data_IF_156749707383
#
_entry.id   IF_156749707383
#
_cell.length_a   1.000
_cell.length_b   1.000
_cell.length_c   1.000
_cell.angle_alpha   90.00
_cell.angle_beta   90.00
_cell.angle_gamma   90.00
#
_symmetry.space_group_name_H-M   'P 1'
#
loop_
_entity.id
_entity.type
_entity.pdbx_description
1 polymer ?
#
# COMPACT_ATOMS: atom_id res chain seq x y z
N UNK A 1 62.67 10.96 5.34
CA UNK A 1 62.20 11.18 4.02
C UNK A 1 61.23 11.32 4.00
N UNK A 2 60.17 12.59 4.31
CA UNK A 2 59.91 13.07 3.26
C UNK A 2 59.21 13.25 2.34
N UNK A 3 58.25 13.73 1.87
CA UNK A 3 57.32 14.71 2.41
C UNK A 3 56.15 14.66 1.94
N UNK A 4 54.77 15.09 2.52
CA UNK A 4 53.13 15.28 2.67
C UNK A 4 53.52 16.65 2.20
N UNK A 5 52.09 17.19 1.07
CA UNK A 5 51.73 18.34 0.68
C UNK A 5 50.74 18.11 -0.06
N UNK A 6 49.88 19.33 -0.18
CA UNK A 6 48.84 20.02 0.71
C UNK A 6 47.10 19.68 0.24
N UNK A 7 46.70 19.54 1.17
CA UNK A 7 45.19 19.91 0.98
C UNK A 7 44.93 21.69 0.99
N UNK A 8 44.51 22.65 0.14
CA UNK A 8 44.01 24.06 0.35
C UNK A 8 42.79 24.38 0.56
N UNK A 9 43.02 25.37 1.48
CA UNK A 9 41.76 26.17 1.86
C UNK A 9 40.13 25.97 1.71
N UNK A 10 39.41 26.16 2.52
CA UNK A 10 39.07 27.35 3.49
C UNK A 10 38.81 27.64 4.59
N UNK A 11 39.24 28.23 5.97
CA UNK A 11 39.04 28.39 6.74
C UNK A 11 38.51 29.99 6.84
N UNK A 12 37.55 30.30 7.73
CA UNK A 12 37.73 31.46 8.17
C UNK A 12 35.52 32.42 8.30
N UNK A 13 35.29 32.04 9.35
CA UNK A 13 35.29 32.58 11.06
C UNK A 13 34.90 34.09 10.56
N UNK A 14 33.38 34.41 10.94
CA UNK A 14 33.23 35.55 11.93
C UNK A 14 31.74 35.47 12.43
N UNK A 15 31.54 35.55 13.42
CA UNK A 15 30.81 35.82 14.11
C UNK A 15 30.62 37.00 14.64
N UNK A 16 28.76 37.76 14.32
CA UNK A 16 28.81 39.04 15.37
C UNK A 16 27.59 38.48 15.95
N UNK A 17 27.97 38.87 17.38
CA UNK A 17 26.89 39.15 18.08
C UNK A 17 26.29 40.61 18.18
N UNK A 18 24.81 40.81 18.07
CA UNK A 18 24.44 42.17 18.55
C UNK A 18 23.28 41.61 19.81
N UNK A 19 23.96 42.02 20.88
CA UNK A 19 23.19 42.55 22.09
C UNK A 19 23.31 43.99 22.08
N UNK A 20 22.01 44.81 22.32
CA UNK A 20 22.20 46.12 23.09
C UNK A 20 20.15 45.96 23.73
N UNK A 21 20.05 44.88 25.01
CA UNK A 21 20.65 46.62 25.90
C UNK A 21 19.35 47.78 25.18
N UNK A 22 18.31 48.22 26.81
CA UNK A 22 18.00 48.25 28.14
C UNK A 22 16.80 49.07 27.74
N UNK A 23 16.04 48.40 28.99
CA UNK A 23 15.83 49.14 30.13
C UNK A 23 14.04 48.80 31.04
N UNK A 24 14.48 48.22 31.98
CA UNK A 24 13.31 48.42 33.20
C UNK A 24 11.80 49.14 33.28
N UNK A 25 10.51 48.44 33.39
CA UNK A 25 9.90 49.25 34.70
C UNK A 25 9.25 47.95 35.30
N UNK A 26 9.43 47.29 36.63
CA UNK A 26 9.22 47.13 37.62
C UNK A 26 7.83 47.07 38.00
N UNK A 27 6.64 46.47 37.83
CA UNK A 27 5.65 46.63 38.86
C UNK A 27 5.36 45.33 39.52
N UNK A 28 5.17 45.32 40.50
CA UNK A 28 5.02 44.23 41.79
C UNK A 28 3.32 43.72 41.46
N UNK A 29 3.02 42.85 41.31
CA UNK A 29 1.67 42.52 41.58
C UNK A 29 1.04 40.58 41.24
N UNK A 30 0.46 40.25 42.69
CA UNK A 30 -0.01 39.35 42.85
C UNK A 30 0.38 38.13 42.22
N UNK A 31 1.19 37.29 43.27
CA UNK A 31 0.99 35.79 42.89
C UNK A 31 -0.06 35.32 43.52
N UNK A 32 -0.58 34.11 42.37
CA UNK A 32 -1.63 33.44 42.09
C UNK A 32 -2.69 33.94 41.22
N UNK A 33 -2.75 33.37 40.28
CA UNK A 33 -2.69 31.64 39.67
C UNK A 33 -2.53 31.66 38.81
N UNK A 34 -1.30 30.96 38.23
CA UNK A 34 -1.11 30.50 36.68
C UNK A 34 -1.90 29.39 36.64
N UNK A 35 -2.84 29.18 35.71
CA UNK A 35 -3.59 27.60 35.43
C UNK A 35 -2.04 26.65 35.25
N UNK A 36 -2.76 25.67 36.66
CA UNK A 36 -2.26 24.64 36.08
C UNK A 36 -2.00 24.12 34.79
N UNK A 37 -0.63 23.49 34.15
CA UNK A 37 -0.43 22.91 33.28
C UNK A 37 -1.38 21.72 33.23
N UNK A 38 -2.13 21.13 32.69
CA UNK A 38 -3.04 19.94 32.90
C UNK A 38 -1.77 18.83 33.43
N UNK A 39 -1.50 18.47 34.79
CA UNK A 39 -0.81 17.57 35.17
C UNK A 39 -1.05 16.25 34.24
N UNK A 40 -0.38 16.15 33.14
CA UNK A 40 -0.79 15.01 32.57
C UNK A 40 -0.86 13.72 33.12
N UNK A 41 -2.33 13.51 33.34
CA UNK A 41 -2.84 12.28 33.83
C UNK A 41 -2.14 11.11 33.35
N UNK A 42 -0.96 11.02 34.54
CA UNK A 42 -0.12 9.84 34.05
C UNK A 42 -1.43 8.42 34.45
N UNK A 43 -1.77 7.90 33.41
CA UNK A 43 -3.16 6.80 33.84
C UNK A 43 -2.25 6.64 34.61
N UNK A 44 -3.42 5.99 35.65
CA UNK A 44 -2.90 5.48 36.48
C UNK A 44 -2.75 4.09 36.31
N UNK A 45 -1.22 3.75 36.35
CA UNK A 45 -0.81 2.74 35.93
C UNK A 45 -1.06 1.94 37.30
N UNK A 46 -1.65 1.49 37.83
CA UNK A 46 -2.07 -0.20 38.32
C UNK A 46 -1.06 -0.75 37.22
N UNK A 47 0.34 -0.29 37.15
CA UNK A 47 1.39 -1.55 37.63
C UNK A 47 0.57 -1.84 39.22
N UNK A 48 -0.44 -3.03 39.17
CA UNK A 48 -0.34 -4.42 39.34
C UNK A 48 0.71 -4.34 38.77
N UNK A 49 1.84 -4.47 39.24
CA UNK A 49 3.19 -5.35 38.62
C UNK A 49 2.35 -6.55 39.12
N UNK A 50 1.88 -7.75 38.42
CA UNK A 50 1.25 -8.94 37.87
C UNK A 50 2.85 -9.32 38.14
N UNK A 51 3.38 -8.96 38.93
CA UNK A 51 4.71 -9.83 38.61
C UNK A 51 4.30 -11.12 39.22
N UNK A 52 4.88 -11.90 37.64
CA UNK A 52 4.30 -13.27 37.44
C UNK A 52 4.60 -14.00 38.73
N UNK A 53 4.32 -15.09 39.05
CA UNK A 53 4.76 -15.45 40.45
C UNK A 53 5.97 -16.14 41.10
N UNK A 54 6.69 -16.06 39.56
CA UNK A 54 8.27 -16.73 39.57
C UNK A 54 9.05 -15.60 40.03
N UNK A 55 8.89 -14.58 39.91
CA UNK A 55 9.91 -12.88 40.16
C UNK A 55 10.35 -13.10 41.91
N UNK A 56 9.53 -13.94 42.45
CA UNK A 56 10.39 -14.22 44.46
C UNK A 56 10.06 -15.76 44.77
N UNK A 57 10.72 -16.39 43.57
CA UNK A 57 11.54 -17.72 43.78
C UNK A 57 12.41 -17.75 44.68
N UNK A 58 12.71 -18.44 45.50
CA UNK A 58 13.96 -17.91 46.24
C UNK A 58 15.33 -18.92 45.43
N UNK A 59 16.45 -18.27 45.68
CA UNK A 59 17.60 -19.31 45.09
C UNK A 59 17.54 -20.75 45.24
N UNK A 60 17.33 -21.08 46.28
CA UNK A 60 17.47 -22.75 46.67
C UNK A 60 15.93 -23.18 45.80
N UNK A 61 14.69 -22.34 45.24
CA UNK A 61 13.33 -23.44 44.72
C UNK A 61 14.07 -23.14 43.06
N UNK A 62 15.00 -22.22 42.80
CA UNK A 62 15.41 -22.16 41.78
C UNK A 62 16.21 -23.07 41.38
N UNK A 63 17.51 -23.43 42.08
CA UNK A 63 18.07 -24.90 41.71
C UNK A 63 17.19 -26.18 41.73
N UNK A 64 16.39 -26.36 42.76
CA UNK A 64 15.48 -27.15 42.10
C UNK A 64 14.56 -27.46 40.84
N UNK A 65 14.37 -26.04 40.33
CA UNK A 65 13.80 -25.88 38.96
C UNK A 65 14.54 -26.75 37.78
N UNK A 66 13.98 -27.60 36.86
CA UNK A 66 14.80 -27.96 35.62
C UNK A 66 14.38 -27.22 34.59
N UNK A 67 15.14 -26.85 33.79
CA UNK A 67 15.37 -26.20 32.76
C UNK A 67 14.66 -27.55 31.47
N UNK A 68 13.25 -27.19 31.22
CA UNK A 68 13.08 -27.89 30.18
C UNK A 68 12.68 -27.34 28.82
N UNK A 69 12.48 -28.11 27.84
CA UNK A 69 11.92 -27.19 26.39
C UNK A 69 10.04 -27.23 26.60
N UNK A 70 10.05 -26.03 26.22
CA UNK A 70 8.71 -25.67 25.80
C UNK A 70 7.71 -26.13 25.20
N UNK A 71 8.46 -26.41 23.88
CA UNK A 71 7.59 -28.02 22.55
C UNK A 71 8.17 -29.33 22.96
N UNK A 72 7.23 -30.04 22.59
CA UNK A 72 7.65 -31.55 22.79
C UNK A 72 8.28 -32.15 21.46
N UNK A 73 8.53 -31.01 20.20
CA UNK A 73 8.90 -31.53 19.55
C UNK A 73 10.20 -30.27 18.96
N UNK A 74 10.78 -29.75 20.44
CA UNK A 74 11.67 -29.12 20.34
C UNK A 74 12.96 -29.63 19.51
N UNK A 75 13.10 -31.09 19.75
CA UNK A 75 14.80 -31.68 18.71
C UNK A 75 14.22 -32.01 17.22
N UNK A 76 13.02 -31.74 17.16
CA UNK A 76 12.24 -32.01 15.34
C UNK A 76 13.15 -31.37 14.75
N UNK A 77 13.10 -31.09 13.41
CA UNK A 77 13.57 -30.42 11.99
C UNK A 77 12.93 -28.93 12.34
N UNK A 78 11.37 -28.71 12.40
CA UNK A 78 11.16 -27.52 13.10
C UNK A 78 10.43 -27.29 14.34
N UNK A 79 10.40 -26.97 15.41
CA UNK A 79 9.99 -27.53 16.21
C UNK A 79 8.59 -26.95 16.06
N UNK A 80 8.20 -25.55 16.20
CA UNK A 80 6.98 -24.98 15.67
C UNK A 80 6.16 -25.09 14.70
N UNK A 81 6.49 -25.81 13.75
CA UNK A 81 5.70 -26.14 12.51
C UNK A 81 5.20 -27.13 13.35
N UNK A 82 5.96 -28.69 13.31
CA UNK A 82 5.77 -29.87 13.83
C UNK A 82 4.87 -29.84 15.05
N UNK A 83 4.89 -29.14 15.58
CA UNK A 83 3.97 -29.06 17.07
C UNK A 83 2.42 -28.44 16.43
N UNK A 84 2.72 -27.86 15.61
CA UNK A 84 1.24 -27.15 15.00
C UNK A 84 0.28 -27.90 14.64
N UNK A 85 1.15 -28.67 13.70
CA UNK A 85 1.02 -30.21 12.35
C UNK A 85 0.31 -31.19 13.11
N UNK A 86 1.01 -31.65 14.69
CA UNK A 86 0.39 -32.49 15.70
C UNK A 86 -1.13 -31.76 16.07
N UNK A 87 -1.13 -30.96 16.28
CA UNK A 87 -1.84 -29.92 16.70
C UNK A 87 -3.42 -30.26 15.62
N UNK A 88 -3.01 -29.97 14.76
CA UNK A 88 -4.23 -30.01 13.32
C UNK A 88 -4.66 -31.55 13.25
N UNK A 89 -3.24 -32.41 12.81
CA UNK A 89 -3.53 -33.56 12.56
C UNK A 89 -4.72 -34.51 13.61
N UNK A 90 -4.45 -34.03 14.74
CA UNK A 90 -5.02 -34.35 16.14
C UNK A 90 -6.68 -34.06 16.19
N UNK A 91 -6.92 -32.76 15.69
CA UNK A 91 -8.18 -32.25 15.65
C UNK A 91 -8.80 -33.16 14.34
N UNK A 92 -7.88 -33.33 13.07
CA UNK A 92 -8.11 -34.09 12.12
C UNK A 92 -8.97 -35.86 12.29
N UNK A 93 -8.15 -36.16 13.25
CA UNK A 93 -8.53 -37.47 13.80
C UNK A 93 -9.40 -37.30 14.49
N UNK A 94 -9.56 -36.58 15.74
CA UNK A 94 -11.02 -36.67 16.77
C UNK A 94 -11.53 -36.32 16.09
N UNK A 95 -12.04 -35.53 14.60
CA UNK A 95 -13.28 -34.87 14.29
C UNK A 95 -13.90 -35.51 12.61
N UNK A 96 -12.91 -36.90 12.73
CA UNK A 96 -13.04 -37.39 11.28
C UNK A 96 -13.82 -37.75 10.45
N UNK A 97 -15.46 -38.56 11.41
CA UNK A 97 -16.38 -38.52 11.39
C UNK A 97 -17.53 -37.36 11.15
N UNK A 98 -16.86 -36.04 10.91
CA UNK A 98 -18.04 -35.52 10.73
C UNK A 98 -18.21 -35.09 9.26
N UNK A 99 -19.57 -34.73 8.82
CA UNK A 99 -19.62 -34.41 7.51
C UNK A 99 -19.00 -33.21 6.67
N UNK A 100 -18.55 -33.51 5.51
CA UNK A 100 -17.59 -32.33 4.80
C UNK A 100 -18.29 -32.12 3.48
N UNK A 101 -18.52 -30.64 3.93
CA UNK A 101 -18.74 -29.85 2.83
C UNK A 101 -17.67 -29.72 1.33
N UNK A 102 -17.72 -29.68 0.15
CA UNK A 102 -17.27 -28.86 -0.96
C UNK A 102 -17.30 -27.14 -0.60
N UNK A 103 -16.60 -26.88 -0.74
CA UNK A 103 -16.54 -25.17 -0.69
C UNK A 103 -16.59 -24.71 -2.19
N UNK A 104 -17.61 -23.36 -2.32
CA UNK A 104 -17.67 -23.18 -3.18
C UNK A 104 -16.38 -21.77 -3.74
N UNK A 105 -15.60 -21.30 -4.57
CA UNK A 105 -14.70 -20.32 -4.91
C UNK A 105 -15.02 -19.39 -4.39
N UNK A 106 -16.01 -18.51 -4.03
CA UNK A 106 -16.76 -17.44 -3.67
C UNK A 106 -16.43 -17.69 -2.55
N UNK A 107 -16.79 -18.39 -1.04
CA UNK A 107 -16.54 -18.44 -0.03
C UNK A 107 -15.12 -19.19 0.18
N UNK A 108 -14.42 -19.67 -0.59
CA UNK A 108 -13.21 -20.08 -0.25
C UNK A 108 -11.99 -18.95 -0.63
N UNK A 109 -12.57 -17.68 -1.07
CA UNK A 109 -12.07 -16.39 -1.47
C UNK A 109 -12.21 -15.66 0.29
N UNK A 110 -13.43 -15.62 0.93
CA UNK A 110 -13.89 -14.77 1.96
C UNK A 110 -12.67 -14.65 3.14
N UNK A 111 -12.39 -16.38 3.56
CA UNK A 111 -11.89 -16.32 4.35
C UNK A 111 -10.06 -16.58 4.08
N UNK A 112 -9.44 -15.80 3.99
CA UNK A 112 -7.93 -16.32 3.86
C UNK A 112 -7.25 -16.29 5.26
N UNK A 113 -6.49 -17.73 5.25
CA UNK A 113 -5.24 -18.05 5.91
C UNK A 113 -4.41 -16.89 6.18
N UNK A 114 -3.40 -16.80 6.89
CA UNK A 114 -2.10 -16.60 7.36
C UNK A 114 -0.93 -16.35 5.96
N UNK A 115 -0.56 -15.87 5.78
CA UNK A 115 0.56 -15.79 4.56
C UNK A 115 1.75 -16.94 5.04
N UNK A 116 2.22 -17.46 4.26
CA UNK A 116 3.67 -18.10 4.44
C UNK A 116 4.72 -17.24 5.39
N UNK A 117 4.66 -16.14 4.69
CA UNK A 117 5.72 -14.77 5.33
C UNK A 117 5.78 -14.44 6.68
N UNK A 118 3.91 -13.92 6.77
CA UNK A 118 3.52 -14.15 8.45
C UNK A 118 3.45 -15.59 8.88
N UNK A 119 3.59 -16.99 8.73
CA UNK A 119 3.66 -18.13 9.36
C UNK A 119 5.24 -18.34 9.97
N UNK A 120 5.90 -18.02 9.18
CA UNK A 120 7.75 -17.95 8.99
C UNK A 120 8.06 -16.50 10.41
N UNK A 121 7.39 -15.74 10.35
CA UNK A 121 7.39 -14.85 11.26
C UNK A 121 7.12 -15.48 12.85
N UNK A 122 5.52 -16.16 12.87
CA UNK A 122 5.49 -16.69 14.25
C UNK A 122 5.81 -17.61 14.38
N UNK A 123 6.54 -18.63 13.79
CA UNK A 123 7.91 -19.38 14.16
C UNK A 123 8.78 -19.31 14.79
N UNK A 124 9.15 -17.99 14.48
CA UNK A 124 11.00 -17.53 14.50
C UNK A 124 11.62 -18.15 14.03
N UNK A 125 11.64 -19.23 12.97
CA UNK A 125 12.33 -20.25 12.67
C UNK A 125 13.07 -20.17 10.78
N UNK A 126 13.19 -18.82 10.56
CA UNK A 126 14.10 -18.00 9.64
C UNK A 126 13.89 -18.58 8.52
N UNK A 127 14.66 -19.24 8.13
CA UNK A 127 14.62 -20.17 6.65
C UNK A 127 14.21 -21.58 6.89
N UNK A 128 13.95 -22.17 8.12
CA UNK A 128 13.48 -23.87 8.41
C UNK A 128 12.09 -23.64 7.28
N UNK A 129 11.71 -22.94 7.48
CA UNK A 129 9.78 -23.54 6.87
C UNK A 129 10.16 -23.48 5.89
N UNK A 130 9.79 -24.59 4.66
CA UNK A 130 9.84 -24.45 3.39
C UNK A 130 8.32 -24.48 2.99
N UNK A 131 8.47 -24.23 1.73
CA UNK A 131 7.26 -24.26 0.92
C UNK A 131 6.23 -25.31 1.47
N UNK A 132 7.14 -26.69 1.05
CA UNK A 132 6.17 -27.86 1.48
C UNK A 132 5.60 -27.67 2.82
N UNK A 133 6.38 -27.49 3.58
CA UNK A 133 5.63 -27.48 4.95
C UNK A 133 3.86 -26.25 5.11
N UNK A 134 4.59 -25.36 4.85
CA UNK A 134 3.47 -24.51 4.52
C UNK A 134 1.95 -24.51 4.34
N UNK A 135 2.35 -25.82 2.63
CA UNK A 135 1.38 -26.26 1.72
C UNK A 135 0.80 -27.14 2.62
N UNK A 136 1.16 -28.41 3.62
CA UNK A 136 0.78 -29.25 4.30
C UNK A 136 0.10 -28.47 5.52
N UNK A 137 0.48 -27.27 5.80
CA UNK A 137 -0.35 -26.47 6.85
C UNK A 137 -2.04 -26.18 6.51
N UNK A 138 -1.44 -25.23 5.20
CA UNK A 138 -3.22 -25.35 4.75
C UNK A 138 -3.73 -26.22 3.98
N UNK A 139 -3.04 -27.20 3.73
CA UNK A 139 -4.24 -27.97 3.19
C UNK A 139 -5.17 -29.24 4.35
N UNK A 140 -4.41 -28.99 5.84
CA UNK A 140 -4.72 -29.27 7.07
C UNK A 140 -5.67 -28.11 7.95
N UNK A 141 -5.70 -26.90 7.90
CA UNK A 141 -6.45 -26.41 7.83
C UNK A 141 -7.88 -25.98 6.68
N UNK A 142 -7.42 -26.05 5.38
CA UNK A 142 -8.78 -26.37 4.63
C UNK A 142 -9.12 -27.86 5.00
N UNK A 143 -8.96 -29.06 5.36
CA UNK A 143 -9.71 -30.12 5.69
C UNK A 143 -10.43 -29.93 6.86
N UNK A 144 -10.02 -29.01 8.03
CA UNK A 144 -10.99 -28.65 9.16
C UNK A 144 -11.71 -27.65 8.54
N UNK A 145 -11.69 -26.91 7.40
CA UNK A 145 -12.67 -25.70 7.27
C UNK A 145 -14.04 -26.20 6.71
N UNK A 146 -13.63 -27.96 5.76
CA UNK A 146 -14.61 -28.00 5.19
C UNK A 146 -15.39 -28.73 5.66
N UNK A 147 -15.49 -29.02 7.15
CA UNK A 147 -16.30 -29.63 7.64
C UNK A 147 -17.79 -28.87 8.04
N UNK A 148 -18.91 -29.62 8.02
CA UNK A 148 -19.77 -28.33 8.17
C UNK A 148 -20.06 -27.59 9.52
N UNK A 149 -20.54 -25.90 9.30
CA UNK A 149 -20.28 -25.15 9.59
C UNK A 149 -21.31 -25.45 11.31
N UNK A 150 -22.20 -26.25 11.15
CA UNK A 150 -23.67 -26.35 12.23
C UNK A 150 -22.87 -27.64 13.01
N UNK A 151 -21.83 -28.56 12.48
CA UNK A 151 -21.57 -29.37 13.59
C UNK A 151 -19.98 -29.33 14.13
N UNK A 152 -19.47 -27.67 13.53
CA UNK A 152 -18.37 -27.33 13.95
C UNK A 152 -17.84 -27.12 15.25
N UNK A 153 -17.22 -27.90 15.75
CA UNK A 153 -16.83 -27.88 17.50
C UNK A 153 -16.12 -26.94 17.65
N UNK A 154 -16.03 -26.04 19.18
CA UNK A 154 -15.20 -25.01 19.32
C UNK A 154 -13.28 -25.18 19.37
N UNK A 155 -13.10 -26.56 19.22
CA UNK A 155 -11.84 -26.38 19.39
C UNK A 155 -11.08 -26.09 18.10
N UNK A 156 -12.24 -26.75 17.00
CA UNK A 156 -11.45 -26.16 15.31
C UNK A 156 -11.64 -24.92 15.25
N UNK A 157 -12.90 -24.07 16.10
CA UNK A 157 -13.13 -22.47 15.31
C UNK A 157 -11.81 -22.02 16.08
N UNK A 158 -11.88 -21.90 17.52
CA UNK A 158 -10.45 -21.24 18.22
C UNK A 158 -9.18 -21.53 16.70
N UNK A 159 -8.91 -22.92 16.64
CA UNK A 159 -7.49 -23.29 15.72
C UNK A 159 -7.81 -22.43 14.86
N UNK A 160 -9.06 -22.51 13.96
CA UNK A 160 -8.72 -21.69 12.22
C UNK A 160 -8.47 -20.00 12.82
N UNK A 161 -9.63 -19.36 13.58
CA UNK A 161 -9.65 -17.99 14.05
C UNK A 161 -8.12 -17.64 14.41
N UNK A 162 -7.43 -18.45 15.09
CA UNK A 162 -6.11 -18.38 15.54
C UNK A 162 -5.04 -18.41 14.26
N UNK A 163 -5.60 -19.14 13.01
CA UNK A 163 -4.88 -18.61 11.67
C UNK A 163 -5.34 -18.32 10.57
N UNK A 164 -6.59 -17.42 10.86
CA UNK A 164 -7.53 -16.46 9.96
C UNK A 164 -6.25 -15.44 9.69
N UNK A 165 -6.37 -14.71 8.50
CA UNK A 165 -5.88 -13.41 8.37
C UNK A 165 -7.35 -12.33 9.07
N UNK A 166 -6.33 -12.14 10.16
CA UNK A 166 -7.28 -10.64 10.61
C UNK A 166 -7.04 -9.44 9.59
N UNK A 167 -8.09 -9.32 8.55
CA UNK A 167 -8.25 -8.04 7.26
C UNK A 167 -8.98 -6.90 8.89
N UNK A 168 -7.94 -6.18 8.99
CA UNK A 168 -7.79 -5.06 9.62
C UNK A 168 -9.27 -4.21 7.97
N UNK A 169 -10.39 -4.59 8.46
CA UNK A 169 -11.29 -4.24 7.46
C UNK A 169 -11.37 -2.35 7.25
N UNK A 170 -10.63 -2.07 7.94
CA UNK A 170 -9.73 -0.47 8.28
C UNK A 170 -9.39 0.09 6.56
N UNK A 171 -8.60 -1.06 6.38
CA UNK A 171 -7.25 -0.72 5.14
C UNK A 171 -8.01 -0.98 3.88
N UNK A 172 -9.46 -1.45 3.78
CA UNK A 172 -10.30 -1.34 2.83
C UNK A 172 -10.84 -0.31 2.47
N UNK A 173 -11.50 0.02 3.51
CA UNK A 173 -12.31 1.50 3.42
C UNK A 173 -11.35 2.12 3.19
N UNK A 174 -10.28 2.64 4.10
CA UNK A 174 -9.01 3.71 3.52
C UNK A 174 -9.15 3.81 1.95
N UNK A 175 -9.08 2.19 1.10
CA UNK A 175 -8.47 2.40 -0.56
C UNK A 175 -9.80 2.26 -1.24
N UNK A 176 -11.20 2.82 -0.53
CA UNK A 176 -12.60 3.14 -1.66
C UNK A 176 -12.69 4.48 -1.50
N UNK A 177 -11.92 5.95 -1.30
CA UNK A 177 -12.39 6.82 -2.03
C UNK A 177 -13.26 7.08 -3.27
N UNK A 178 -14.38 6.44 -3.15
CA UNK A 178 -15.48 7.01 -4.80
C UNK A 178 -15.05 8.15 -5.22
N UNK A 179 -15.18 8.27 -6.50
CA UNK A 179 -15.07 9.42 -7.29
C UNK A 179 -16.27 9.72 -7.49
N UNK A 180 -16.72 10.86 -6.46
CA UNK A 180 -17.60 11.69 -6.92
C UNK A 180 -17.70 12.51 -7.95
N UNK A 181 -18.97 13.41 -8.36
CA UNK A 181 -18.98 14.22 -8.95
C UNK A 181 -18.78 15.69 -8.32
N UNK A 182 -18.41 16.92 -8.46
CA UNK A 182 -18.30 17.85 -7.83
C UNK A 182 -19.66 18.64 -7.35
N UNK A 183 -19.91 19.83 -7.29
CA UNK A 183 -21.04 20.12 -7.00
C UNK A 183 -21.76 21.31 -7.98
N UNK A 184 -21.00 21.04 -9.16
CA UNK A 184 -21.39 21.61 -10.47
C UNK A 184 -22.01 20.54 -11.63
N UNK A 185 -21.80 18.97 -10.66
CA UNK A 185 -21.58 17.94 -11.53
C UNK A 185 -21.18 18.11 -12.61
N UNK A 186 -19.69 18.21 -12.63
CA UNK A 186 -18.40 17.88 -13.23
C UNK A 186 -17.78 17.20 -12.71
N UNK A 187 -16.98 15.94 -13.46
CA UNK A 187 -16.62 14.61 -13.34
C UNK A 187 -14.49 15.54 -13.80
N UNK A 188 -14.10 15.72 -12.49
CA UNK A 188 -12.35 16.52 -12.46
C UNK A 188 -11.52 14.89 -12.34
N UNK A 189 -10.80 15.02 -13.42
CA UNK A 189 -9.49 13.79 -13.64
C UNK A 189 -8.05 14.68 -14.01
N UNK A 190 -7.27 13.58 -13.70
CA UNK A 190 -5.83 14.22 -14.42
C UNK A 190 -5.67 12.98 -15.03
N UNK A 191 -5.23 13.25 -16.30
CA UNK A 191 -4.04 12.25 -17.82
C UNK A 191 -3.03 12.87 -17.41
N UNK A 192 -1.84 11.52 -17.51
CA UNK A 192 -0.51 11.69 -17.67
C UNK A 192 0.25 11.25 -18.91
N UNK A 193 1.05 11.40 -19.63
CA UNK A 193 1.76 11.35 -20.58
C UNK A 193 3.28 11.70 -20.95
N UNK A 194 3.85 10.95 -20.60
CA UNK A 194 5.76 11.27 -20.79
C UNK A 194 5.46 12.55 -19.88
N UNK A 195 5.97 13.65 -20.24
CA UNK A 195 5.75 14.84 -19.26
C UNK A 195 4.01 15.92 -19.83
N UNK A 196 3.74 15.41 -20.50
CA UNK A 196 2.36 15.88 -20.65
C UNK A 196 1.36 15.64 -19.30
N UNK A 197 0.80 16.62 -18.52
CA UNK A 197 0.12 16.97 -17.76
C UNK A 197 -1.47 17.38 -18.33
N UNK A 198 -2.63 16.80 -18.72
CA UNK A 198 -3.51 16.96 -18.92
C UNK A 198 -4.66 17.05 -17.69
N UNK A 199 -5.23 18.15 -16.86
CA UNK A 199 -6.28 18.24 -16.11
C UNK A 199 -8.02 18.41 -17.32
N UNK A 200 -8.79 17.26 -16.96
CA UNK A 200 -9.87 17.55 -17.62
C UNK A 200 -11.11 17.78 -16.57
N UNK A 201 -12.06 18.63 -16.88
CA UNK A 201 -12.89 18.96 -15.95
C UNK A 201 -14.48 18.36 -17.44
N UNK A 202 -14.91 17.98 -17.03
CA UNK A 202 -15.85 17.19 -17.96
C UNK A 202 -17.59 17.16 -17.20
N UNK A 203 -18.31 17.66 -18.14
CA UNK A 203 -19.79 17.62 -17.76
C UNK A 203 -20.27 17.26 -18.65
N UNK A 204 -22.38 16.66 -18.47
CA UNK A 204 -23.02 16.15 -19.02
C UNK A 204 -23.30 17.53 -20.06
N UNK A 205 -23.34 17.49 -21.62
CA UNK A 205 -23.88 18.73 -22.31
C UNK A 205 -23.95 18.45 -23.97
N UNK A 206 -23.58 18.96 -24.97
CA UNK A 206 -23.68 18.89 -26.41
C UNK A 206 -22.43 18.68 -26.87
N UNK A 207 -21.38 17.92 -26.25
CA UNK A 207 -20.42 17.62 -26.91
C UNK A 207 -18.85 18.37 -27.72
N UNK A 208 -19.25 19.84 -27.24
CA UNK A 208 -17.98 20.74 -27.10
C UNK A 208 -16.24 20.15 -26.68
N UNK A 209 -15.69 20.07 -27.23
CA UNK A 209 -14.37 20.37 -26.51
C UNK A 209 -13.63 21.21 -26.75
N UNK A 210 -13.23 21.99 -25.71
CA UNK A 210 -11.82 22.99 -25.64
C UNK A 210 -10.17 22.25 -24.84
N UNK A 211 -9.78 22.90 -25.18
CA UNK A 211 -8.41 22.83 -24.91
C UNK A 211 -7.64 24.15 -24.91
N UNK A 212 -6.85 24.34 -23.55
CA UNK A 212 -6.72 25.38 -23.93
C UNK A 212 -6.98 26.55 -23.95
N UNK A 213 -8.68 26.70 -23.77
CA UNK A 213 -9.42 27.63 -24.40
C UNK A 213 -9.66 27.63 -25.76
N UNK A 214 -8.85 26.72 -26.75
CA UNK A 214 -9.64 26.64 -28.11
C UNK A 214 -10.22 25.20 -28.56
N UNK A 215 -10.94 25.25 -29.55
CA UNK A 215 -11.95 24.41 -30.42
C UNK A 215 -10.09 22.95 -30.27
N UNK A 216 -10.58 21.91 -30.71
CA UNK A 216 -9.94 20.81 -30.68
C UNK A 216 -9.32 20.75 -32.02
N UNK A 217 -10.26 20.82 -32.99
CA UNK A 217 -9.34 21.08 -34.53
C UNK A 217 -8.38 21.90 -34.87
N UNK A 218 -8.27 23.30 -33.69
CA UNK A 218 -7.20 24.52 -33.86
C UNK A 218 -6.16 24.19 -33.40
N UNK A 219 -6.65 23.39 -31.55
CA UNK A 219 -5.22 22.94 -30.85
C UNK A 219 -4.14 21.87 -31.45
N UNK A 220 -5.16 20.51 -32.10
CA UNK A 220 -4.55 19.46 -32.73
C UNK A 220 -4.53 19.93 -34.09
N UNK A 221 -3.14 20.08 -34.66
CA UNK A 221 -3.40 19.91 -36.07
C UNK A 221 -3.15 18.67 -36.92
N UNK A 222 -2.98 17.86 -36.41
CA UNK A 222 -2.79 16.68 -37.02
C UNK A 222 -4.36 15.37 -36.58
N UNK A 223 -4.93 15.35 -37.42
CA UNK A 223 -6.12 14.97 -37.60
C UNK A 223 -5.80 13.02 -36.55
N UNK A 224 -4.69 12.47 -36.55
CA UNK A 224 -4.58 11.38 -35.64
C UNK A 224 -4.80 11.90 -34.10
N UNK A 225 -4.38 13.34 -33.95
CA UNK A 225 -4.30 13.30 -32.35
C UNK A 225 -5.47 13.79 -31.83
N UNK A 226 -6.34 14.41 -32.97
CA UNK A 226 -8.05 14.55 -32.88
C UNK A 226 -8.77 13.55 -32.36
N UNK A 227 -8.50 12.47 -33.95
CA UNK A 227 -8.78 11.49 -33.15
C UNK A 227 -8.89 10.51 -31.75
N UNK A 228 -7.55 10.77 -31.40
CA UNK A 228 -7.60 9.90 -30.22
C UNK A 228 -8.80 10.53 -28.75
N UNK A 229 -8.40 12.01 -29.22
CA UNK A 229 -9.79 12.53 -27.98
C UNK A 229 -10.89 12.06 -27.73
N UNK A 230 -11.97 11.76 -29.50
CA UNK A 230 -12.65 11.13 -29.54
C UNK A 230 -13.11 9.47 -29.41
N UNK A 231 -12.24 8.87 -29.27
CA UNK A 231 -11.94 7.64 -29.01
C UNK A 231 -12.62 6.91 -28.07
N UNK A 232 -12.11 7.41 -26.70
CA UNK A 232 -13.16 7.04 -25.96
C UNK A 232 -14.45 7.08 -25.69
N UNK A 233 -14.99 8.14 -26.34
CA UNK A 233 -16.37 8.12 -27.05
C UNK A 233 -17.09 7.52 -27.42
N UNK A 234 -16.23 6.92 -28.57
CA UNK A 234 -16.40 5.80 -29.84
C UNK A 234 -16.78 4.36 -29.12
N UNK A 235 -15.97 4.19 -28.39
CA UNK A 235 -15.59 2.87 -27.32
C UNK A 235 -17.03 2.91 -26.60
N UNK A 236 -17.65 3.90 -26.12
CA UNK A 236 -18.76 3.95 -25.58
C UNK A 236 -19.71 3.72 -26.19
N UNK A 237 -19.99 4.50 -26.77
CA UNK A 237 -21.38 4.47 -28.45
C UNK A 237 -22.22 6.00 -27.69
N UNK A 238 -21.32 7.10 -27.00
CA UNK A 238 -21.51 8.15 -26.15
C UNK A 238 -20.80 9.43 -26.76
N UNK A 239 -20.86 9.92 -28.27
CA UNK A 239 -20.34 10.72 -28.64
C UNK A 239 -21.56 11.88 -28.29
N UNK A 240 -20.92 13.15 -28.71
CA UNK A 240 -21.93 14.19 -28.04
C UNK A 240 -22.79 14.34 -26.86
N UNK A 241 -22.72 13.24 -25.92
CA UNK A 241 -23.04 13.55 -24.71
C UNK A 241 -22.60 14.77 -23.47
N UNK A 242 -21.46 14.59 -23.52
CA UNK A 242 -20.02 15.69 -23.13
C UNK A 242 -19.82 16.86 -23.46
N UNK A 243 -19.98 17.55 -22.86
CA UNK A 243 -18.62 19.01 -22.64
C UNK A 243 -17.39 18.19 -22.00
N UNK A 244 -16.62 19.06 -22.74
CA UNK A 244 -15.02 18.97 -21.65
C UNK A 244 -14.24 19.74 -22.45
N UNK A 245 -13.94 20.42 -20.79
CA UNK A 245 -12.88 21.78 -20.78
C UNK A 245 -11.84 20.74 -19.95
N UNK A 246 -10.59 21.03 -20.95
CA UNK A 246 -9.02 20.34 -20.80
C UNK A 246 -8.06 21.81 -20.72
N UNK A 247 -7.25 21.63 -19.41
CA UNK A 247 -5.94 22.32 -19.16
C UNK A 247 -4.70 21.41 -19.81
N UNK A 248 -4.13 21.34 -20.56
CA UNK A 248 -3.00 20.56 -20.94
C UNK A 248 -1.97 21.94 -20.35
N UNK A 249 -0.48 20.91 -20.10
CA UNK A 249 0.62 21.44 -19.51
C UNK A 249 1.98 20.52 -20.11
N UNK A 250 3.14 20.80 -20.14
CA UNK A 250 4.09 20.22 -20.56
C UNK A 250 4.15 19.37 -21.71
N UNK A 251 5.09 18.56 -21.90
CA UNK A 251 5.43 17.59 -23.20
C UNK A 251 5.37 18.25 -24.91
N UNK A 252 4.83 17.32 -25.09
CA UNK A 252 4.65 17.48 -26.69
C UNK A 252 3.23 17.61 -26.97
N UNK A 253 2.76 17.89 -28.80
CA UNK A 253 1.44 17.80 -28.98
C UNK A 253 0.78 16.31 -29.09
N UNK A 254 1.62 15.69 -29.14
CA UNK A 254 0.80 14.17 -29.52
C UNK A 254 1.13 13.63 -28.01
N UNK A 255 1.81 13.70 -27.24
CA UNK A 255 1.85 13.83 -26.25
C UNK A 255 0.53 14.03 -24.77
N UNK A 256 0.39 15.00 -24.95
CA UNK A 256 -0.91 16.08 -24.74
C UNK A 256 -2.05 15.07 -25.12
N UNK A 257 -2.19 15.00 -26.17
CA UNK A 257 -3.32 14.10 -26.61
C UNK A 257 -3.69 12.86 -26.37
N UNK A 258 -2.73 11.97 -26.37
CA UNK A 258 -2.81 10.74 -25.41
C UNK A 258 -3.34 10.75 -23.57
N UNK A 259 -2.45 12.39 -22.84
CA UNK A 259 -3.06 12.18 -21.87
C UNK A 259 -4.10 12.78 -21.76
N UNK A 260 -4.74 13.52 -23.21
CA UNK A 260 -6.32 13.77 -22.74
C UNK A 260 -7.25 13.06 -23.03
N UNK A 261 -7.14 11.73 -23.91
CA UNK A 261 -7.92 10.34 -23.94
C UNK A 261 -7.43 9.49 -22.47
N UNK A 262 -6.51 9.11 -22.18
CA UNK A 262 -6.65 8.90 -20.46
C UNK A 262 -7.27 9.79 -20.02
N UNK A 263 -7.20 10.91 -20.09
CA UNK A 263 -8.53 11.79 -18.62
C UNK A 263 -9.69 11.52 -18.67
N UNK A 264 -10.18 11.48 -20.30
CA UNK A 264 -11.35 11.48 -20.78
C UNK A 264 -12.12 10.69 -20.79
N UNK A 265 -11.48 9.03 -20.67
CA UNK A 265 -11.90 8.09 -20.15
C UNK A 265 -11.96 7.25 -18.59
N UNK A 266 -11.12 8.76 -17.96
CA UNK A 266 -11.39 8.50 -16.57
C UNK A 266 -12.80 9.16 -15.64
N UNK A 267 -12.83 10.30 -16.49
CA UNK A 267 -13.81 11.18 -15.95
C UNK A 267 -15.33 10.34 -16.88
N UNK A 268 -15.47 9.38 -18.00
CA UNK A 268 -16.56 9.22 -18.00
C UNK A 268 -16.55 7.86 -16.60
N UNK A 269 -15.72 7.29 -16.46
CA UNK A 269 -15.37 6.08 -15.56
C UNK A 269 -16.79 6.80 -14.04
N UNK A 270 -16.25 7.73 -13.79
CA UNK A 270 -16.56 8.60 -12.95
C UNK A 270 -18.38 8.71 -12.83
N UNK A 271 -18.95 9.04 -14.59
CA UNK A 271 -20.11 8.77 -14.62
C UNK A 271 -20.39 7.75 -14.05
N UNK A 272 -20.42 6.71 -15.41
CA UNK A 272 -21.02 5.38 -14.79
C UNK A 272 -19.67 4.42 -14.51
N UNK A 273 -19.52 4.26 -13.74
CA UNK A 273 -18.43 2.84 -13.26
C UNK A 273 -18.79 1.36 -14.13
N UNK A 274 -19.89 1.00 -14.32
CA UNK A 274 -20.00 0.22 -15.56
C UNK A 274 -19.10 -0.11 -16.75
N UNK A 275 -18.78 1.48 -17.46
CA UNK A 275 -18.07 1.59 -18.65
C UNK A 275 -16.49 0.98 -18.18
N UNK A 276 -16.24 0.98 -16.63
CA UNK A 276 -14.78 0.49 -16.77
C UNK A 276 -14.51 -0.77 -17.17
N UNK A 277 -15.04 -2.07 -17.46
CA UNK A 277 -14.46 -3.09 -17.80
C UNK A 277 -13.99 -2.81 -19.51
N UNK A 278 -15.50 -2.25 -20.17
CA UNK A 278 -15.49 -1.77 -21.79
C UNK A 278 -13.88 -1.12 -21.66
N UNK A 279 -13.94 0.09 -21.14
CA UNK A 279 -12.89 1.17 -21.38
C UNK A 279 -11.77 0.26 -21.33
N UNK A 280 -11.66 -0.25 -20.67
CA UNK A 280 -10.37 -1.36 -20.10
C UNK A 280 -10.20 -2.10 -21.13
N UNK A 281 -10.87 -2.76 -21.74
CA UNK A 281 -10.53 -3.91 -22.62
C UNK A 281 -10.12 -2.89 -23.97
N UNK A 282 -10.42 -1.71 -24.18
CA UNK A 282 -10.27 -0.93 -25.18
C UNK A 282 -8.86 0.03 -25.07
N UNK A 283 -8.35 -0.27 -23.70
CA UNK A 283 -7.20 -0.16 -23.33
C UNK A 283 -6.89 1.53 -22.69
N UNK A 284 -7.96 2.03 -22.95
CA UNK A 284 -8.20 3.54 -22.35
C UNK A 284 -7.87 3.92 -20.69
N UNK A 285 -7.91 2.33 -20.20
CA UNK A 285 -7.84 2.65 -18.51
C UNK A 285 -6.62 2.39 -18.21
N UNK A 286 -5.37 2.20 -18.97
CA UNK A 286 -3.59 1.42 -18.66
C UNK A 286 -2.84 3.20 -19.06
N UNK A 287 -2.63 3.61 -17.52
CA UNK A 287 -1.78 4.40 -18.34
C UNK A 287 -0.42 3.90 -18.72
N UNK A 288 -0.08 4.98 -20.02
CA UNK A 288 1.36 4.42 -20.77
C UNK A 288 2.29 5.18 -19.69
N UNK A 289 3.09 4.07 -19.59
CA UNK A 289 4.42 4.02 -19.01
C UNK A 289 5.58 4.35 -19.08
N UNK A 290 5.36 4.41 -20.67
CA UNK A 290 7.21 4.46 -21.45
C UNK A 290 7.57 6.09 -21.10
N UNK A 291 8.65 6.72 -21.11
CA UNK A 291 9.62 7.47 -20.72
C UNK A 291 10.67 7.35 -21.38
N UNK A 292 11.26 8.79 -21.88
CA UNK A 292 12.25 8.92 -22.00
C UNK A 292 13.44 8.44 -21.37
N UNK A 293 14.32 7.39 -22.07
CA UNK A 293 15.82 6.88 -20.81
C UNK A 293 16.80 7.80 -21.15
N UNK A 294 17.13 8.37 -19.69
CA UNK A 294 18.33 8.68 -19.61
C UNK A 294 19.12 8.48 -20.67
N UNK A 295 20.56 9.49 -20.72
CA UNK A 295 21.78 8.97 -21.60
C UNK A 295 22.47 8.71 -19.95
N UNK A 296 23.50 7.29 -20.79
CA UNK A 296 24.23 6.52 -19.62
C UNK A 296 25.24 7.09 -20.45
N UNK A 297 26.50 7.32 -19.28
CA UNK A 297 28.10 7.09 -19.77
C UNK A 297 28.75 6.39 -20.68
N UNK A 298 29.78 7.01 -21.35
CA UNK A 298 30.02 5.86 -22.00
C UNK A 298 28.64 5.65 -23.68
N UNK A 299 27.73 6.18 -23.31
CA UNK A 299 27.01 6.23 -24.72
C UNK A 299 26.61 7.15 -25.51
N UNK A 300 26.63 7.14 -26.81
CA UNK A 300 25.96 8.63 -27.23
C UNK A 300 24.57 9.15 -27.14
N UNK A 301 23.91 8.16 -26.75
CA UNK A 301 22.17 8.27 -26.18
C UNK A 301 21.67 7.12 -25.07
N UNK A 302 20.72 6.80 -24.68
CA UNK A 302 20.11 6.11 -24.03
C UNK A 302 20.39 4.44 -24.28
N UNK A 303 20.77 4.13 -25.67
CA UNK A 303 21.36 2.92 -25.56
C UNK A 303 22.26 2.72 -27.08
N UNK A 304 22.29 3.48 -27.66
CA UNK A 304 23.17 3.72 -28.86
C UNK A 304 24.65 4.18 -28.23
N UNK A 305 25.48 2.97 -28.60
CA UNK A 305 26.85 2.84 -28.15
C UNK A 305 27.64 3.75 -29.27
N UNK A 306 29.08 4.39 -29.08
CA UNK A 306 29.89 4.51 -30.37
C UNK A 306 30.62 3.33 -30.85
N UNK A 307 30.93 3.01 -32.53
CA UNK A 307 31.23 2.34 -33.04
C UNK A 307 32.31 1.64 -32.13
N UNK A 308 32.36 0.25 -32.22
CA UNK A 308 33.38 -0.13 -31.65
C UNK A 308 34.13 -1.18 -32.70
N UNK A 309 36.03 -0.93 -32.50
CA UNK A 309 36.76 -1.16 -33.13
C UNK A 309 37.46 -2.21 -32.64
N UNK A 310 37.42 -3.28 -32.76
CA UNK A 310 37.97 -5.07 -32.10
C UNK A 310 39.57 -5.00 -32.26
N UNK A 311 39.93 -4.50 -33.32
CA UNK A 311 41.51 -4.44 -33.45
C UNK A 311 42.63 -5.77 -32.65
#
# INVERSE_FOLDING_TARGET
>A
MSLLKPSSCVQGCRSLRRLFSSTVVRSQETLEERPLVPQKVRPATHTISRSLPYTQISNAEMERLRVVPALKTFFGGNPYHDSVMSRLNRLLEKHHRLPRRVLDEREAKEISFISSAEYKSRANSGSRIRPVHYKEFVQALQKLRSIEPELMPHDVIQTLDEFTKKTSDEKKVAQSFVKTLDEFGRANTVGKRKDAVANISMVRGEGLILVNGKKMTEYFTRTLDTGKLVYPFQVVAQESEYNVFITCSGGGVSGQAEACMYGIAKALVVFNPLLKPRLRKAGLMTRDNRIVERKKPGKLKARKSPTWVKR
#
